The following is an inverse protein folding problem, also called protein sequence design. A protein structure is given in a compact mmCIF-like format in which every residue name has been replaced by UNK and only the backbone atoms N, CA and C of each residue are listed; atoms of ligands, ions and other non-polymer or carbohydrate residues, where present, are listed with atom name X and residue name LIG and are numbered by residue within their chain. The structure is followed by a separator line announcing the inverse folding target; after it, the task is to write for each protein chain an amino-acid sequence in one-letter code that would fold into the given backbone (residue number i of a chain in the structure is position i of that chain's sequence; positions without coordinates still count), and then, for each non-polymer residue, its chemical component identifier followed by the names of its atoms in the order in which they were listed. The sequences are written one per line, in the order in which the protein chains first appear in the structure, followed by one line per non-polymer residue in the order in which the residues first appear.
data_IF_326758677545
#
_entry.id   IF_326758677545
#
_cell.length_a   1.000
_cell.length_b   1.000
_cell.length_c   1.000
_cell.angle_alpha   90.00
_cell.angle_beta   90.00
_cell.angle_gamma   90.00
#
_symmetry.space_group_name_H-M   'P 1'
#
loop_
_entity.id
_entity.type
_entity.pdbx_description
1 polymer ?
#
# COMPACT_ATOMS: atom_id res chain seq x y z
N UNK A 1 11.23 4.20 18.44
CA UNK A 1 11.97 4.34 16.38
C UNK A 1 11.22 5.04 15.46
N UNK A 2 11.73 6.37 15.25
CA UNK A 2 11.71 6.92 14.04
C UNK A 2 11.04 6.59 12.59
N UNK A 3 10.24 6.57 12.62
CA UNK A 3 10.18 5.97 10.88
C UNK A 3 9.42 7.25 9.70
N UNK A 4 10.76 8.03 9.54
CA UNK A 4 10.33 9.50 8.72
C UNK A 4 10.50 8.95 6.96
N UNK A 5 10.67 7.99 6.71
CA UNK A 5 10.23 7.31 5.47
C UNK A 5 8.26 7.16 4.70
N UNK A 6 7.51 7.21 6.35
CA UNK A 6 6.48 6.72 6.57
C UNK A 6 5.94 8.09 5.91
N UNK A 7 4.88 8.49 5.06
CA UNK A 7 4.01 9.37 4.32
C UNK A 7 3.10 9.77 4.66
N UNK A 8 2.04 10.80 4.97
CA UNK A 8 0.65 10.74 4.62
C UNK A 8 0.16 11.04 3.15
N UNK A 9 -1.34 10.29 2.73
CA UNK A 9 -1.47 10.71 1.72
C UNK A 9 -2.60 10.84 1.45
N UNK A 10 -3.31 12.02 0.82
CA UNK A 10 -4.55 12.71 -0.05
C UNK A 10 -4.79 12.64 -0.89
N UNK A 11 -6.15 11.85 -1.00
CA UNK A 11 -6.75 11.30 -2.56
C UNK A 11 -7.96 12.11 -2.44
N UNK A 12 -8.09 12.76 -3.53
CA UNK A 12 -9.60 12.96 -4.25
C UNK A 12 -9.99 12.21 -5.15
N UNK A 13 -10.37 11.01 -5.35
CA UNK A 13 -11.21 10.57 -6.31
C UNK A 13 -12.76 10.67 -6.39
N UNK A 14 -12.93 10.26 -8.05
CA UNK A 14 -13.74 10.47 -8.58
C UNK A 14 -14.35 9.21 -9.64
N UNK A 15 -14.87 8.46 -9.15
CA UNK A 15 -15.42 7.28 -10.28
C UNK A 15 -16.28 7.64 -11.35
N UNK A 16 -16.47 7.08 -12.71
CA UNK A 16 -17.30 7.14 -13.65
C UNK A 16 -18.31 6.74 -12.99
N UNK A 17 -19.65 7.48 -13.87
CA UNK A 17 -21.07 6.68 -13.32
C UNK A 17 -21.57 5.74 -14.51
N UNK A 18 -21.36 4.31 -14.56
CA UNK A 18 -21.64 3.88 -15.59
C UNK A 18 -22.61 3.32 -16.34
N UNK A 19 -23.86 4.07 -15.07
CA UNK A 19 -25.36 4.46 -15.35
C UNK A 19 -25.73 5.51 -16.09
N UNK A 20 -24.76 6.75 -16.10
CA UNK A 20 -25.51 7.80 -16.49
C UNK A 20 -23.60 8.36 -17.49
N UNK A 21 -23.31 7.60 -18.38
CA UNK A 21 -21.86 7.44 -18.77
C UNK A 21 -21.40 9.10 -19.01
N UNK A 22 -22.02 9.93 -19.37
CA UNK A 22 -21.71 11.13 -19.25
C UNK A 22 -21.50 12.39 -18.37
N UNK A 23 -21.68 11.63 -16.98
CA UNK A 23 -21.68 11.75 -15.71
C UNK A 23 -20.29 11.89 -15.19
N UNK A 24 -19.75 11.81 -14.15
CA UNK A 24 -18.84 11.79 -13.04
C UNK A 24 -19.68 11.96 -11.36
N UNK A 25 -20.11 10.43 -10.76
CA UNK A 25 -19.90 10.41 -9.12
C UNK A 25 -19.19 11.63 -8.41
N UNK A 26 -20.14 11.74 -7.48
CA UNK A 26 -19.30 13.04 -6.64
C UNK A 26 -17.95 12.97 -5.54
N UNK A 27 -17.24 14.02 -5.96
CA UNK A 27 -15.93 13.14 -5.72
C UNK A 27 -15.60 13.29 -3.92
N UNK A 28 -14.81 12.43 -3.79
CA UNK A 28 -14.92 11.72 -2.41
C UNK A 28 -13.14 12.03 -1.86
N UNK A 29 -12.95 12.70 -0.75
CA UNK A 29 -11.70 12.00 -0.30
C UNK A 29 -11.35 11.36 1.12
N UNK A 30 -10.12 11.01 0.55
CA UNK A 30 -9.69 9.15 1.15
C UNK A 30 -8.67 10.35 1.75
N UNK A 31 -7.69 9.63 3.16
CA UNK A 31 -6.08 9.70 3.14
C UNK A 31 -6.26 8.35 3.44
N UNK A 32 -4.73 7.70 3.63
CA UNK A 32 -3.96 6.55 3.40
C UNK A 32 -2.37 6.70 3.34
N UNK A 33 -1.80 5.55 3.66
CA UNK A 33 -0.21 5.80 4.11
C UNK A 33 0.25 5.29 3.06
N UNK A 34 2.14 5.65 2.70
CA UNK A 34 2.57 5.33 1.94
C UNK A 34 4.36 5.35 2.71
N UNK A 35 4.93 5.03 1.54
CA UNK A 35 6.79 4.91 2.13
C UNK A 35 7.16 5.60 1.20
N UNK A 36 8.40 6.18 1.40
CA UNK A 36 9.64 6.91 0.34
C UNK A 36 10.54 5.70 0.35
N UNK A 37 10.21 5.65 -1.29
CA UNK A 37 11.55 4.45 -2.16
C UNK A 37 12.71 4.85 -2.72
N UNK A 38 12.30 6.07 -2.90
CA UNK A 38 13.17 6.66 -3.81
C UNK A 38 13.23 8.74 -3.55
N UNK A 39 13.88 8.93 -4.32
CA UNK A 39 13.85 10.85 -4.58
C UNK A 39 12.73 11.21 -4.00
N UNK A 40 11.78 10.71 -4.87
CA UNK A 40 10.59 11.70 -5.32
C UNK A 40 9.72 10.52 -5.34
N UNK A 41 9.85 9.18 -4.91
CA UNK A 41 8.87 8.26 -5.55
C UNK A 41 8.67 7.50 -3.81
N UNK A 42 6.79 7.50 -3.63
CA UNK A 42 6.60 6.79 -2.42
C UNK A 42 5.68 5.69 -3.44
N UNK A 43 5.44 4.40 -2.69
CA UNK A 43 4.76 3.00 -2.60
C UNK A 43 3.88 3.60 -1.42
N UNK A 44 2.99 2.74 -1.86
CA UNK A 44 1.68 2.74 -2.06
C UNK A 44 0.22 2.16 -1.72
N UNK A 45 -1.01 1.90 -1.71
CA UNK A 45 -1.85 0.57 -2.53
C UNK A 45 -2.46 1.42 -3.68
N UNK A 46 -2.65 0.64 -4.42
CA UNK A 46 -3.62 1.15 -5.73
C UNK A 46 -4.69 1.55 -5.19
N UNK A 47 -5.81 0.85 -4.22
CA UNK A 47 -6.94 0.94 -3.97
C UNK A 47 -6.53 2.96 -3.16
N UNK A 48 -5.93 3.06 -2.28
CA UNK A 48 -5.53 4.45 -2.11
C UNK A 48 -5.94 5.39 -3.10
N UNK A 49 -5.19 4.81 -4.15
CA UNK A 49 -4.93 6.39 -5.60
C UNK A 49 -6.17 6.09 -6.44
N UNK A 50 -6.32 4.71 -6.28
CA UNK A 50 -7.56 4.10 -7.43
C UNK A 50 -8.72 5.20 -7.93
N UNK A 51 -8.67 5.86 -9.30
CA UNK A 51 -9.76 6.99 -9.50
C UNK A 51 -9.20 8.39 -9.07
N UNK A 52 -8.19 8.38 -8.28
CA UNK A 52 -7.84 9.95 -8.07
C UNK A 52 -7.78 10.85 -8.86
N UNK A 53 -8.29 12.08 -9.03
CA UNK A 53 -7.85 13.38 -9.39
C UNK A 53 -7.11 14.15 -9.36
N UNK A 54 -6.56 13.85 -8.14
CA UNK A 54 -5.84 14.93 -7.23
C UNK A 54 -5.58 13.96 -5.65
N UNK A 55 -3.74 14.27 -6.00
CA UNK A 55 -3.09 13.56 -4.97
C UNK A 55 -2.02 14.35 -4.10
N UNK A 56 -1.90 14.53 -2.71
CA UNK A 56 -1.04 15.36 -2.16
C UNK A 56 -0.16 14.44 -1.09
N UNK A 57 1.12 14.43 -0.63
CA UNK A 57 1.73 13.63 -0.08
C UNK A 57 2.37 14.46 1.38
N UNK A 58 2.53 14.20 2.50
CA UNK A 58 2.50 15.01 3.80
C UNK A 58 3.75 14.33 4.33
N UNK A 59 5.09 14.61 4.28
CA UNK A 59 5.91 14.09 5.58
C UNK A 59 5.49 14.38 7.20
N UNK A 60 6.26 13.26 8.17
CA UNK A 60 5.75 13.60 9.36
C UNK A 60 6.09 14.89 9.93
N UNK A 61 7.75 14.92 9.31
CA UNK A 61 8.29 16.38 9.95
C UNK A 61 8.18 17.81 8.86
N UNK A 62 7.43 17.76 8.15
CA UNK A 62 6.93 18.73 7.11
C UNK A 62 5.40 18.78 7.18
N UNK A 63 4.64 19.84 7.28
CA UNK A 63 3.12 20.48 8.18
C UNK A 63 2.56 20.70 6.19
N UNK A 64 3.81 21.13 5.40
CA UNK A 64 3.27 21.08 4.02
C UNK A 64 2.99 20.11 3.09
N UNK A 65 2.16 20.17 1.98
CA UNK A 65 1.73 19.07 1.27
C UNK A 65 2.57 18.94 -0.08
N UNK A 66 2.98 18.30 -0.74
CA UNK A 66 3.46 18.42 -2.22
C UNK A 66 2.52 17.48 -2.75
N UNK A 67 2.30 18.06 -4.30
CA UNK A 67 1.08 17.42 -5.21
C UNK A 67 2.15 15.76 -5.65
N UNK A 68 1.24 14.97 -5.84
CA UNK A 68 2.07 13.67 -6.30
C UNK A 68 0.94 13.30 -7.99
N UNK A 69 1.42 12.95 -9.01
CA UNK A 69 0.72 11.67 -9.39
C UNK A 69 1.15 10.22 -9.57
N UNK A 70 0.38 9.52 -9.63
CA UNK A 70 0.27 8.10 -10.19
C UNK A 70 1.47 7.84 -11.25
N UNK A 71 2.83 7.17 -10.83
CA UNK A 71 3.83 7.38 -11.85
C UNK A 71 3.50 5.60 -12.05
N UNK A 72 3.53 4.42 -11.63
CA UNK A 72 2.73 3.21 -11.83
C UNK A 72 1.88 2.74 -11.05
N UNK A 73 0.97 1.62 -11.37
CA UNK A 73 -0.07 1.35 -10.86
C UNK A 73 -0.27 -0.17 -11.67
N UNK A 74 -0.62 -1.41 -10.30
CA UNK A 74 -0.61 -2.47 -10.66
C UNK A 74 -1.95 -2.91 -9.36
N UNK A 75 -3.08 -3.04 -9.99
CA UNK A 75 -4.78 -3.16 -9.56
C UNK A 75 -4.52 -4.53 -8.97
N UNK A 76 -3.98 -5.37 -9.73
CA UNK A 76 -3.77 -6.59 -9.51
C UNK A 76 -3.01 -7.36 -8.41
N UNK A 77 -2.29 -6.59 -8.05
CA UNK A 77 -1.39 -6.66 -6.68
C UNK A 77 -1.58 -5.83 -5.49
N UNK A 78 -2.53 -4.47 -6.13
CA UNK A 78 -2.92 -3.81 -5.10
C UNK A 78 -1.51 -2.76 -4.55
N UNK A 79 -0.66 -2.61 -5.25
CA UNK A 79 0.88 -1.66 -5.52
C UNK A 79 0.52 -0.42 -6.29
N UNK A 80 0.84 0.98 -6.04
CA UNK A 80 1.02 2.16 -5.98
C UNK A 80 2.46 2.77 -6.19
N UNK A 81 2.99 3.26 -7.23
CA UNK A 81 4.15 4.62 -7.15
C UNK A 81 3.58 6.08 -7.39
N UNK A 82 3.90 6.75 -6.09
CA UNK A 82 3.65 8.28 -6.59
C UNK A 82 4.67 8.99 -6.86
N UNK A 83 5.09 9.59 -7.87
CA UNK A 83 5.92 10.44 -8.03
C UNK A 83 5.31 11.92 -7.43
N UNK A 84 6.64 12.09 -6.87
CA UNK A 84 6.45 14.08 -5.56
C UNK A 84 6.75 15.10 -6.53
N UNK A 85 6.73 15.75 -7.07
CA UNK A 85 6.74 16.78 -7.87
C UNK A 85 8.33 18.05 -7.70
N UNK A 86 7.75 17.72 -5.93
CA UNK A 86 8.79 18.15 -5.26
C UNK A 86 9.91 17.74 -4.38
N UNK A 87 10.94 17.48 -5.68
CA UNK A 87 11.83 16.77 -4.81
C UNK A 87 12.63 17.67 -3.55
N UNK A 88 12.30 18.40 -2.93
CA UNK A 88 12.70 18.81 -1.84
C UNK A 88 12.21 17.98 -0.54
N UNK A 89 11.09 17.94 -0.63
CA UNK A 89 10.08 17.42 0.62
C UNK A 89 10.84 16.36 0.84
N UNK A 90 11.83 15.56 0.42
CA UNK A 90 12.32 14.12 0.83
C UNK A 90 14.14 13.96 1.31
N UNK A 91 14.52 15.28 0.96
CA UNK A 91 15.67 15.59 0.71
C UNK A 91 17.01 14.70 2.06
N UNK A 92 15.83 15.08 3.27
CA UNK A 92 16.99 14.87 4.21
C UNK A 92 16.14 13.28 4.68
N UNK A 93 15.53 12.25 4.25
CA UNK A 93 14.64 11.36 4.34
C UNK A 93 15.52 10.03 3.31
N UNK A 94 16.40 9.20 4.64
CA UNK A 94 16.83 7.79 3.20
C UNK A 94 15.94 7.49 3.29
N UNK A 95 15.39 6.44 1.61
CA UNK A 95 14.35 5.66 1.14
C UNK A 95 14.28 4.33 1.98
N UNK A 96 13.60 3.89 1.90
CA UNK A 96 13.32 2.54 2.26
C UNK A 96 13.75 1.63 1.81
N UNK A 97 14.25 0.50 2.29
CA UNK A 97 15.32 -0.36 2.12
C UNK A 97 13.37 -1.67 1.92
N UNK A 98 13.59 -2.49 0.79
CA UNK A 98 12.65 -3.67 0.48
C UNK A 98 13.48 -4.69 0.94
N UNK A 99 12.61 -5.55 2.36
CA UNK A 99 13.50 -6.54 2.87
C UNK A 99 12.88 -7.85 1.74
N UNK A 100 13.01 -8.90 2.54
CA UNK A 100 12.66 -10.38 2.24
C UNK A 100 11.44 -10.57 2.65
N UNK A 101 10.31 -11.92 2.15
CA UNK A 101 9.50 -12.78 2.72
C UNK A 101 9.81 -12.83 4.56
N UNK A 102 8.94 -12.64 4.99
CA UNK A 102 9.03 -12.53 6.57
C UNK A 102 9.07 -14.29 6.87
N UNK A 103 9.20 -15.10 8.22
CA UNK A 103 8.88 -16.08 8.08
C UNK A 103 7.60 -15.95 9.42
N UNK A 104 6.50 -16.94 9.74
CA UNK A 104 6.41 -17.40 10.52
C UNK A 104 6.39 -16.92 11.61
N UNK A 105 5.63 -15.91 12.93
CA UNK A 105 6.17 -15.76 13.81
C UNK A 105 6.91 -14.57 14.17
N UNK A 106 7.51 -14.35 13.23
CA UNK A 106 8.33 -12.93 12.98
C UNK A 106 7.97 -11.57 13.69
N UNK A 107 7.94 -11.05 14.40
CA UNK A 107 7.63 -10.01 14.58
C UNK A 107 7.50 -8.63 14.01
N UNK A 108 6.85 -7.63 13.88
CA UNK A 108 6.41 -6.57 12.25
C UNK A 108 6.16 -5.69 12.96
N UNK A 109 6.47 -4.73 12.48
CA UNK A 109 5.65 -3.26 12.82
C UNK A 109 4.81 -2.73 11.58
N UNK A 110 2.95 -2.50 11.81
CA UNK A 110 2.39 -1.92 10.68
C UNK A 110 2.47 0.05 10.99
N UNK A 111 3.34 0.70 10.03
CA UNK A 111 3.23 1.90 10.49
C UNK A 111 2.38 2.50 9.48
N UNK A 112 1.96 3.62 10.44
CA UNK A 112 1.37 4.69 8.81
C UNK A 112 0.40 5.74 9.68
N UNK A 113 -0.74 6.36 8.96
CA UNK A 113 -1.70 7.30 9.75
C UNK A 113 -3.13 7.24 9.66
N UNK A 114 -3.84 6.49 10.67
CA UNK A 114 -5.05 6.16 10.62
C UNK A 114 -6.17 7.09 10.66
N UNK A 115 -7.48 7.11 10.06
CA UNK A 115 -8.42 7.94 10.45
C UNK A 115 -8.44 8.57 11.40
N UNK A 116 -8.88 10.03 11.64
CA UNK A 116 -8.82 10.52 12.95
C UNK A 116 -7.78 10.91 13.55
N UNK A 117 -6.61 10.81 13.19
CA UNK A 117 -5.40 11.03 14.08
C UNK A 117 -4.54 12.18 13.12
N UNK A 118 -3.62 12.96 13.32
CA UNK A 118 -2.98 13.65 12.87
C UNK A 118 -1.57 13.15 12.64
N UNK A 119 -1.34 12.31 14.29
CA UNK A 119 0.05 11.76 14.56
C UNK A 119 0.17 10.06 13.79
N UNK A 120 1.96 10.13 13.29
CA UNK A 120 1.61 8.53 12.82
C UNK A 120 1.67 7.06 14.20
N UNK A 121 0.97 6.56 13.48
CA UNK A 121 0.54 5.54 14.32
C UNK A 121 1.66 3.84 14.32
N UNK A 122 2.00 3.28 15.01
CA UNK A 122 2.88 2.49 14.71
C UNK A 122 1.79 0.81 15.73
N UNK A 123 1.59 0.15 15.11
CA UNK A 123 0.95 -1.21 15.73
C UNK A 123 1.91 -2.42 15.65
N UNK A 124 2.25 -2.72 16.51
CA UNK A 124 3.29 -3.90 16.56
C UNK A 124 2.71 -5.29 16.37
N UNK A 125 2.85 -6.24 16.26
CA UNK A 125 1.92 -8.13 16.01
C UNK A 125 3.29 -8.80 15.44
N UNK A 126 2.75 -9.75 14.81
CA UNK A 126 3.68 -11.00 14.77
C UNK A 126 2.81 -11.63 13.46
N UNK A 127 3.50 -12.17 12.33
CA UNK A 127 3.22 -12.85 11.34
C UNK A 127 2.50 -14.08 11.37
N UNK A 128 1.25 -14.20 11.41
CA UNK A 128 0.14 -15.49 11.66
C UNK A 128 0.35 -16.50 10.50
N UNK A 129 0.48 -15.75 9.84
CA UNK A 129 -0.14 -17.06 7.90
C UNK A 129 0.65 -16.15 6.94
N UNK A 130 1.23 -17.27 6.12
CA UNK A 130 1.75 -16.41 4.90
C UNK A 130 1.04 -17.44 3.95
N UNK A 131 -0.10 -17.32 3.07
CA UNK A 131 -0.69 -18.41 1.99
C UNK A 131 -1.33 -17.54 0.75
N UNK A 132 -2.17 -17.75 -0.09
CA UNK A 132 -2.35 -17.45 -1.64
C UNK A 132 -3.91 -16.78 -0.87
N UNK A 133 -4.30 -15.52 -1.05
CA UNK A 133 -5.42 -15.16 -0.59
C UNK A 133 -6.06 -14.60 -1.77
N UNK A 134 -7.07 -13.70 -1.30
CA UNK A 134 -8.59 -13.31 -2.64
C UNK A 134 -8.00 -11.98 -2.23
N UNK A 135 -7.26 -11.20 -2.74
CA UNK A 135 -6.94 -9.55 -2.96
C UNK A 135 -8.50 -8.79 -3.81
N UNK A 136 -9.05 -8.00 -2.02
CA UNK A 136 -10.58 -7.34 -2.33
C UNK A 136 -10.60 -6.50 -3.33
N UNK A 137 -9.61 -5.67 -3.26
CA UNK A 137 -9.67 -4.62 -4.87
C UNK A 137 -9.56 -5.02 -6.13
N UNK A 138 -8.77 -6.70 -6.34
CA UNK A 138 -8.67 -7.13 -7.96
C UNK A 138 -9.30 -8.33 -7.65
N UNK A 139 -9.94 -8.56 -6.77
CA UNK A 139 -10.39 -9.56 -6.72
C UNK A 139 -9.37 -11.21 -6.79
N UNK A 140 -8.22 -10.64 -7.24
CA UNK A 140 -7.35 -11.52 -7.78
C UNK A 140 -6.96 -12.31 -6.76
N UNK A 141 -5.99 -13.47 -6.85
CA UNK A 141 -5.15 -14.38 -5.65
C UNK A 141 -4.05 -14.44 -5.75
N UNK A 142 -3.12 -13.63 -4.82
CA UNK A 142 -1.99 -13.26 -5.25
C UNK A 142 -1.58 -14.01 -3.45
N UNK A 143 -0.19 -14.26 -3.01
CA UNK A 143 0.61 -14.30 -2.29
C UNK A 143 0.03 -13.29 -1.04
N UNK A 144 -0.15 -13.85 -0.17
CA UNK A 144 -0.30 -12.18 1.19
C UNK A 144 0.24 -13.04 2.59
N UNK A 145 1.03 -12.00 3.47
CA UNK A 145 1.30 -12.13 4.78
C UNK A 145 0.29 -11.91 5.47
N UNK A 146 -0.65 -12.95 6.29
CA UNK A 146 -1.63 -12.55 7.65
C UNK A 146 -0.95 -11.27 8.86
N UNK A 147 -0.58 -10.82 9.60
CA UNK A 147 -0.43 -10.31 10.83
C UNK A 147 -1.73 -9.96 11.89
N UNK A 148 -1.10 -10.59 13.13
CA UNK A 148 -1.97 -9.93 14.04
C UNK A 148 -1.27 -9.03 14.65
N UNK A 149 -1.96 -7.79 13.74
CA UNK A 149 -1.89 -6.21 14.08
C UNK A 149 -2.86 -5.64 13.30
N UNK A 150 -3.30 -4.65 14.42
CA UNK A 150 -4.95 -3.75 13.81
C UNK A 150 -4.34 -3.03 12.57
N UNK A 151 -4.70 -2.90 11.34
CA UNK A 151 -4.69 -2.24 10.12
C UNK A 151 -5.86 -1.40 9.90
N UNK A 152 -5.73 -0.19 9.98
CA UNK A 152 -7.34 0.37 10.70
C UNK A 152 -6.87 1.50 9.40
N UNK A 153 -8.62 2.00 9.25
CA UNK A 153 -8.42 2.89 8.05
C UNK A 153 -7.86 3.80 8.01
N UNK A 154 -6.73 4.44 6.94
CA UNK A 154 -5.74 5.19 7.42
C UNK A 154 -4.14 4.57 7.18
N UNK A 155 -4.18 3.39 7.94
CA UNK A 155 -2.80 2.64 7.52
C UNK A 155 -2.89 1.70 6.38
N UNK A 156 -3.85 1.66 5.77
CA UNK A 156 -4.05 1.86 4.63
C UNK A 156 -2.62 1.99 3.43
N UNK A 157 -1.99 1.42 2.36
CA UNK A 157 -0.80 1.67 1.83
C UNK A 157 0.21 2.08 2.56
N UNK A 158 0.67 1.69 3.94
CA UNK A 158 1.43 2.18 4.68
C UNK A 158 2.53 1.03 4.61
N UNK A 159 3.95 1.12 5.18
CA UNK A 159 4.71 -0.35 5.40
C UNK A 159 4.97 -0.81 6.49
N UNK A 160 4.70 -2.45 6.07
CA UNK A 160 5.33 -3.00 7.48
C UNK A 160 6.49 -3.56 7.45
N UNK A 161 7.18 -3.03 8.64
CA UNK A 161 8.32 -3.06 9.04
C UNK A 161 9.47 -4.50 9.47
N UNK A 162 10.27 -5.32 9.45
CA UNK A 162 10.92 -5.67 10.13
C UNK A 162 12.22 -5.62 10.16
N UNK A 163 13.17 -5.31 11.32
CA UNK A 163 14.26 -4.75 10.99
C UNK A 163 14.58 -3.77 10.47
N UNK A 164 13.60 -2.75 10.73
CA UNK A 164 14.46 -1.51 9.98
C UNK A 164 14.05 -1.85 7.97
N UNK A 165 13.22 -3.11 8.01
CA UNK A 165 13.44 -3.06 6.46
C UNK A 165 11.87 -3.13 6.02
N UNK A 166 11.36 -2.67 4.82
CA UNK A 166 10.03 -3.18 4.50
C UNK A 166 9.61 -4.46 3.90
N UNK A 167 8.53 -5.29 4.45
CA UNK A 167 8.79 -6.91 4.52
C UNK A 167 7.15 -6.81 3.75
N UNK A 168 6.53 -5.43 3.54
CA UNK A 168 5.04 -5.49 3.13
C UNK A 168 4.78 -4.56 3.24
N UNK A 169 3.24 -4.15 2.33
CA UNK A 169 2.37 -3.04 2.91
C UNK A 169 0.93 -3.84 2.77
N UNK A 170 0.63 -2.71 4.03
CA UNK A 170 -0.93 -3.17 4.31
C UNK A 170 -2.17 -2.80 3.11
N UNK A 171 -2.36 -3.80 3.46
CA UNK A 171 -3.91 -3.45 1.93
C UNK A 171 -5.18 -3.94 2.46
N UNK A 172 -5.63 -4.82 3.28
CA UNK A 172 -6.97 -5.09 3.65
C UNK A 172 -7.07 -5.22 5.09
N UNK A 173 -8.26 -5.32 5.76
CA UNK A 173 -8.81 -6.32 6.82
C UNK A 173 -9.19 -6.98 6.60
N UNK A 174 -9.02 -8.17 7.43
CA UNK A 174 -10.26 -9.58 7.08
C UNK A 174 -11.64 -9.01 7.57
N UNK A 175 -12.46 -8.92 6.95
CA UNK A 175 -14.23 -8.83 7.42
C UNK A 175 -14.11 -9.83 8.26
N UNK A 176 -15.22 -9.06 9.62
CA UNK A 176 -15.68 -10.30 10.62
C UNK A 176 -14.28 -10.78 11.48
N UNK A 177 -13.14 -10.80 11.69
CA UNK A 177 -11.82 -10.92 12.19
C UNK A 177 -11.82 -9.55 12.95
N UNK A 178 -11.12 -9.34 14.35
CA UNK A 178 -10.80 -8.37 15.03
C UNK A 178 -8.91 -8.17 15.07
N UNK A 179 -8.26 -7.22 14.59
CA UNK A 179 -6.96 -7.05 14.66
C UNK A 179 -6.25 -8.14 13.77
N UNK A 180 -6.79 -8.67 12.69
CA UNK A 180 -6.17 -9.21 11.34
C UNK A 180 -5.90 -8.30 10.48
N UNK A 181 -4.52 -8.13 10.10
CA UNK A 181 -4.43 -7.39 8.97
C UNK A 181 -3.79 -8.24 7.73
N UNK A 182 -4.35 -8.06 6.64
CA UNK A 182 -3.74 -8.59 5.15
C UNK A 182 -2.50 -7.93 4.90
N UNK A 183 -1.36 -8.24 4.10
CA UNK A 183 -0.10 -7.66 3.52
C UNK A 183 0.12 -8.07 2.12
N UNK A 184 0.71 -6.96 1.36
CA UNK A 184 1.12 -7.47 0.00
C UNK A 184 2.76 -7.63 0.78
N UNK A 185 3.19 -9.03 -0.05
CA UNK A 185 4.37 -9.28 0.94
C UNK A 185 6.00 -8.63 -0.26
N UNK A 186 6.56 -8.67 0.08
CA UNK A 186 8.10 -7.90 -0.26
C UNK A 186 8.52 -8.77 -1.04
N UNK A 187 8.52 -10.19 -1.83
CA UNK A 187 8.70 -10.34 -2.84
C UNK A 187 7.45 -10.17 -4.35
N UNK A 188 6.23 -9.54 -4.15
CA UNK A 188 5.43 -9.09 -5.18
C UNK A 188 5.89 -7.48 -5.11
N UNK A 189 6.33 -6.92 -4.06
CA UNK A 189 6.75 -5.17 -4.12
C UNK A 189 7.73 -5.59 -5.00
N UNK A 190 8.63 -6.24 -4.81
CA UNK A 190 10.14 -6.66 -5.78
C UNK A 190 9.71 -6.84 -7.44
N UNK A 191 8.78 -7.63 -7.39
CA UNK A 191 8.39 -8.04 -9.39
C UNK A 191 7.97 -6.39 -9.60
N UNK A 192 6.72 -5.89 -8.62
CA UNK A 192 6.18 -4.63 -9.14
C UNK A 192 7.39 -3.87 -9.86
N UNK A 193 8.30 -3.58 -8.67
CA UNK A 193 9.27 -2.57 -8.50
C UNK A 193 9.93 -2.87 -9.70
N UNK A 194 10.57 -4.01 -10.02
CA UNK A 194 11.46 -4.27 -11.39
C UNK A 194 10.72 -3.93 -12.78
N UNK A 195 9.16 -3.49 -12.82
CA UNK A 195 8.86 -3.61 -14.25
C UNK A 195 7.98 -1.81 -14.10
N UNK A 196 8.20 -1.49 -13.14
CA UNK A 196 7.36 0.17 -12.76
C UNK A 196 8.32 1.31 -13.99
N UNK A 197 9.29 1.00 -14.19
CA UNK A 197 10.15 2.32 -14.74
C UNK A 197 10.08 1.45 -16.40
N UNK A 198 9.07 0.12 -17.04
CA UNK A 198 9.27 0.33 -18.27
C UNK A 198 7.81 -0.04 -18.50
N UNK A 199 6.44 -0.26 -17.56
CA UNK A 199 4.99 -0.14 -17.61
C UNK A 199 4.57 0.88 -16.79
N UNK A 200 3.27 1.66 -17.09
CA UNK A 200 2.75 2.38 -16.59
C UNK A 200 1.69 2.03 -15.47
N UNK A 201 1.18 1.03 -16.12
CA UNK A 201 0.38 -0.11 -15.57
C UNK A 201 0.87 -1.74 -15.37
N UNK A 202 1.34 -2.23 -14.42
CA UNK A 202 1.57 -3.24 -14.02
C UNK A 202 0.42 -4.90 -14.01
N UNK A 203 0.62 -5.77 -14.23
CA UNK A 203 -0.73 -7.25 -14.10
C UNK A 203 0.80 -8.61 -14.01
N UNK A 204 -0.11 -9.19 -13.17
CA UNK A 204 0.28 -10.12 -12.61
C UNK A 204 0.14 -11.21 -13.77
N UNK A 205 0.98 -12.13 -14.26
CA UNK A 205 1.14 -13.02 -15.18
C UNK A 205 0.11 -14.32 -14.58
N UNK A 206 -0.73 -14.66 -15.18
CA UNK A 206 -1.60 -15.93 -14.94
C UNK A 206 -1.55 -16.98 -15.78
N UNK A 207 -1.75 -17.91 -15.23
CA UNK A 207 -1.17 -19.55 -15.69
C UNK A 207 -2.23 -19.86 -16.87
N UNK A 208 -3.52 -19.52 -16.61
CA UNK A 208 -4.86 -19.75 -16.84
C UNK A 208 -5.54 -21.49 -16.82
N UNK A 209 -4.94 -21.53 -15.38
CA UNK A 209 -5.29 -23.10 -14.38
C UNK A 209 -5.85 -22.61 -13.56
N UNK A 210 -6.90 -23.46 -13.28
CA UNK A 210 -7.81 -23.24 -12.03
C UNK A 210 -7.58 -24.46 -11.37
N UNK A 211 -6.78 -24.67 -9.90
CA UNK A 211 -6.49 -25.44 -9.39
C UNK A 211 -7.49 -25.81 -8.42
N UNK A 212 -7.39 -27.12 -8.09
CA UNK A 212 -8.20 -27.33 -6.59
C UNK A 212 -7.01 -28.40 -5.66
N UNK A 213 -7.34 -27.83 -4.28
CA UNK A 213 -6.87 -29.31 -3.28
C UNK A 213 -7.07 -30.41 -3.40
N UNK A 214 -6.33 -31.34 -3.36
CA UNK A 214 -6.68 -33.24 -3.77
C UNK A 214 -6.98 -33.53 -2.20
N UNK A 215 -6.83 -32.82 -1.29
CA UNK A 215 -7.05 -33.37 -0.14
C UNK A 215 -8.40 -33.12 0.63
N UNK A 216 -9.19 -34.24 0.94
CA UNK A 216 -10.38 -34.42 1.50
C UNK A 216 -10.80 -34.36 2.43
#
# INVERSE_FOLDING_TARGET
MDYPQVVRIYATTQSADYDSPWQTRTPLNGTGSGVIIGKNQVLTGAHVVANATFIQVQTISDPNKAIARVKAISHDCDLAILEVESADLFQHVEPAQIGELPSLRDSVAVVGFPVGGEEISVTEGVVSRIEVQRYEHSQRRALAVTVDAAINAGNSGGPVFRDGKVVGIAFQTLNHAENIGEVVPAPIITNFLSSADTESVHQLPGLGLISQNLEN
#
